data_IF_718014172189
#
_entry.id   IF_718014172189
#
_cell.length_a   1.000
_cell.length_b   1.000
_cell.length_c   1.000
_cell.angle_alpha   90.00
_cell.angle_beta   90.00
_cell.angle_gamma   90.00
#
_symmetry.space_group_name_H-M   'P 1'
#
loop_
_entity.id
_entity.type
_entity.pdbx_description
1 polymer ?
#
# COMPACT_ATOMS: atom_id res chain seq x y z
N UNK A 1 -16.96 -7.19 -10.59
CA UNK A 1 -15.91 -6.71 -10.11
C UNK A 1 -14.91 -8.28 -10.23
N UNK A 2 -13.65 -8.27 -10.54
CA UNK A 2 -13.11 -9.30 -10.45
C UNK A 2 -12.24 -9.16 -9.30
N UNK A 3 -12.64 -9.52 -8.01
CA UNK A 3 -11.32 -9.25 -7.30
C UNK A 3 -10.17 -9.66 -7.49
N UNK A 4 -9.12 -8.87 -7.59
CA UNK A 4 -7.70 -9.68 -7.93
C UNK A 4 -7.37 -10.55 -6.96
N UNK A 5 -6.42 -11.69 -7.28
CA UNK A 5 -6.14 -12.04 -5.83
C UNK A 5 -4.71 -11.52 -5.33
N UNK A 6 -4.87 -11.41 -3.63
CA UNK A 6 -4.46 -11.20 -3.04
C UNK A 6 -3.54 -12.28 -2.62
N UNK A 7 -1.85 -11.57 -2.77
CA UNK A 7 -0.78 -11.75 -2.18
C UNK A 7 0.18 -11.72 -0.92
N UNK A 8 0.57 -12.34 0.14
CA UNK A 8 1.56 -11.98 0.79
C UNK A 8 2.92 -12.44 0.02
N UNK A 9 3.62 -11.74 0.29
CA UNK A 9 4.71 -11.50 0.02
C UNK A 9 5.95 -10.62 1.23
N UNK A 10 7.05 -11.46 1.51
CA UNK A 10 7.90 -11.12 2.18
C UNK A 10 9.21 -10.36 2.01
N UNK A 11 9.85 -8.68 2.56
CA UNK A 11 10.78 -8.32 1.65
C UNK A 11 12.00 -9.19 2.07
N UNK A 12 13.06 -8.90 1.75
CA UNK A 12 14.12 -9.37 2.33
C UNK A 12 14.79 -9.07 3.92
N UNK A 13 14.25 -7.77 4.67
CA UNK A 13 13.97 -8.18 5.95
C UNK A 13 13.29 -8.96 6.49
N UNK A 14 12.11 -9.18 5.79
CA UNK A 14 10.94 -10.28 6.32
C UNK A 14 10.01 -9.54 6.97
N UNK A 15 10.07 -8.07 6.49
CA UNK A 15 8.41 -7.63 6.50
C UNK A 15 7.37 -8.28 5.54
N UNK A 16 6.59 -8.09 6.13
CA UNK A 16 5.26 -8.93 5.13
C UNK A 16 4.40 -7.87 4.58
N UNK A 17 4.21 -7.70 2.99
CA UNK A 17 3.07 -6.99 2.60
C UNK A 17 1.98 -7.86 1.92
N UNK A 18 1.00 -7.10 1.85
CA UNK A 18 -0.52 -7.51 0.99
C UNK A 18 -0.01 -6.82 -0.77
N UNK A 19 -0.10 -8.25 -1.37
CA UNK A 19 0.22 -7.63 -2.74
C UNK A 19 -1.20 -7.95 -3.78
N UNK A 20 -1.60 -7.08 -4.58
CA UNK A 20 -2.60 -8.03 -5.12
C UNK A 20 -2.21 -7.97 -7.07
N UNK A 21 -2.80 -9.37 -6.99
CA UNK A 21 -2.37 -9.21 -8.75
C UNK A 21 -0.70 -9.95 -8.59
N UNK A 22 -0.69 -10.70 -9.79
CA UNK A 22 0.46 -12.26 -9.96
C UNK A 22 1.67 -11.36 -10.49
N UNK A 23 1.16 -10.36 -11.64
CA UNK A 23 2.57 -9.07 -12.23
C UNK A 23 2.88 -8.61 -10.99
N UNK A 24 2.81 -7.54 -9.83
CA UNK A 24 3.24 -7.22 -9.48
C UNK A 24 3.91 -7.75 -8.24
N UNK A 25 3.34 -9.02 -7.57
CA UNK A 25 3.88 -9.97 -6.72
C UNK A 25 5.52 -11.00 -7.70
N UNK A 26 5.29 -11.37 -9.13
CA UNK A 26 6.11 -11.51 -9.60
C UNK A 26 7.49 -10.60 -10.04
N UNK A 27 7.43 -9.40 -10.17
CA UNK A 27 8.01 -8.17 -10.20
C UNK A 27 8.78 -8.08 -9.05
N UNK A 28 8.17 -7.84 -7.57
CA UNK A 28 8.68 -7.87 -6.56
C UNK A 28 9.59 -9.21 -6.23
N UNK A 29 9.39 -10.35 -6.48
CA UNK A 29 9.97 -11.34 -6.50
C UNK A 29 11.46 -11.42 -7.31
N UNK A 30 11.51 -11.29 -8.64
CA UNK A 30 12.06 -11.14 -9.20
C UNK A 30 13.19 -10.17 -9.35
N UNK A 31 12.67 -8.90 -8.99
CA UNK A 31 13.47 -7.60 -9.36
C UNK A 31 13.94 -7.02 -7.83
N UNK A 32 12.86 -7.25 -6.78
CA UNK A 32 13.56 -6.75 -5.22
C UNK A 32 13.59 -7.86 -4.39
N UNK A 33 13.71 -8.98 -5.34
CA UNK A 33 14.20 -10.35 -3.82
C UNK A 33 13.16 -10.65 -2.87
N UNK A 34 11.88 -10.37 -3.49
CA UNK A 34 10.89 -10.18 -2.19
C UNK A 34 10.45 -11.79 -2.23
N UNK A 35 9.76 -12.77 -1.48
CA UNK A 35 9.54 -14.00 -0.89
C UNK A 35 8.11 -14.17 -0.87
N UNK A 36 7.56 -15.22 -1.66
CA UNK A 36 5.86 -15.41 -1.13
C UNK A 36 6.41 -15.86 0.38
N UNK A 37 5.44 -15.73 1.14
CA UNK A 37 5.15 -15.81 2.28
C UNK A 37 3.56 -15.84 2.76
N UNK A 38 3.00 -16.60 3.95
CA UNK A 38 1.73 -16.73 4.26
C UNK A 38 1.49 -15.31 4.80
N UNK A 39 0.40 -15.52 5.62
CA UNK A 39 -0.47 -14.26 5.95
C UNK A 39 -0.01 -13.89 7.09
N UNK A 40 0.58 -12.59 7.87
CA UNK A 40 1.06 -12.19 8.88
C UNK A 40 0.30 -13.08 10.43
N UNK A 41 1.41 -13.62 10.98
CA UNK A 41 0.61 -13.69 12.35
C UNK A 41 0.78 -12.29 13.18
N UNK A 42 0.43 -12.20 13.86
CA UNK A 42 0.32 -11.10 14.98
C UNK A 42 1.40 -10.52 15.74
N UNK A 43 2.76 -11.20 15.74
CA UNK A 43 4.17 -10.80 15.82
C UNK A 43 4.83 -10.60 14.78
N UNK A 44 4.10 -10.57 13.52
CA UNK A 44 5.13 -10.62 12.31
C UNK A 44 5.09 -8.92 12.47
N UNK A 45 6.04 -8.37 11.42
CA UNK A 45 5.90 -6.57 11.03
C UNK A 45 5.50 -7.01 9.56
N UNK A 46 4.32 -5.81 9.29
CA UNK A 46 3.87 -5.37 8.03
C UNK A 46 3.86 -4.24 7.58
N UNK A 47 4.21 -4.22 6.32
CA UNK A 47 4.05 -3.25 6.14
C UNK A 47 2.63 -2.44 5.94
N UNK A 48 2.39 -0.95 6.35
CA UNK A 48 1.51 -0.23 6.29
C UNK A 48 1.66 0.99 5.97
N UNK A 49 0.71 1.88 5.03
CA UNK A 49 0.78 2.73 4.62
C UNK A 49 -0.61 3.76 5.15
N UNK A 50 -0.01 4.77 5.48
CA UNK A 50 -1.43 5.84 6.01
C UNK A 50 -1.53 6.92 4.61
N UNK A 51 -3.10 6.37 4.79
CA UNK A 51 -4.29 7.28 4.18
C UNK A 51 -4.66 8.57 4.29
N UNK A 52 -4.23 8.91 5.20
CA UNK A 52 -4.81 9.97 5.94
C UNK A 52 -4.05 11.46 4.93
N UNK A 53 -5.45 12.16 4.23
CA UNK A 53 -4.55 13.35 3.72
C UNK A 53 -4.00 14.61 4.36
N UNK A 54 -3.67 14.63 5.85
CA UNK A 54 -3.45 15.68 5.81
C UNK A 54 -2.18 14.98 6.93
N UNK A 55 -1.72 13.99 6.91
CA UNK A 55 -0.50 13.05 7.26
C UNK A 55 0.88 13.07 5.77
N UNK A 56 -0.47 12.87 4.81
CA UNK A 56 0.26 12.73 3.72
C UNK A 56 0.59 11.36 3.77
N UNK A 57 0.83 10.73 2.51
CA UNK A 57 1.10 8.84 2.18
C UNK A 57 2.74 8.65 2.67
N UNK A 58 2.24 8.28 4.12
CA UNK A 58 3.15 7.92 4.71
C UNK A 58 3.38 6.23 4.94
N UNK A 59 4.56 5.66 4.62
CA UNK A 59 4.90 4.00 5.09
C UNK A 59 5.65 3.76 5.94
N UNK A 60 5.26 2.78 6.68
CA UNK A 60 5.98 1.87 8.24
C UNK A 60 5.53 0.72 8.01
N UNK A 61 6.85 0.01 8.98
CA UNK A 61 6.19 -1.36 9.10
C UNK A 61 6.20 -1.22 10.92
N UNK A 62 5.03 -1.99 11.22
CA UNK A 62 4.39 -2.25 12.35
C UNK A 62 4.36 -3.59 12.49
N UNK A 63 4.30 -4.22 13.91
CA UNK A 63 3.48 -5.31 14.11
C UNK A 63 2.39 -5.74 13.81
N UNK A 64 1.71 -6.51 13.46
CA UNK A 64 0.54 -7.16 12.80
C UNK A 64 -0.49 -6.54 13.52
N UNK A 65 -0.64 -6.97 14.99
CA UNK A 65 -0.98 -6.90 16.04
C UNK A 65 -1.43 -5.36 16.11
N UNK A 66 -1.20 -4.45 16.07
CA UNK A 66 -1.23 -3.11 16.09
C UNK A 66 -2.21 -2.66 14.64
N UNK A 67 -2.14 -3.29 13.84
CA UNK A 67 -2.92 -2.75 12.74
C UNK A 67 -4.50 -2.58 13.22
N UNK A 68 -5.09 -3.59 14.00
CA UNK A 68 -6.52 -2.91 14.61
C UNK A 68 -6.74 -1.65 15.13
N UNK A 69 -5.54 -1.55 16.23
CA UNK A 69 -5.78 -0.47 16.30
C UNK A 69 -5.74 0.96 15.95
N UNK A 70 -4.88 0.17 15.14
CA UNK A 70 -4.22 1.58 13.61
C UNK A 70 -5.51 2.02 12.60
N UNK A 71 -6.19 1.05 12.16
CA UNK A 71 -6.60 0.87 11.02
C UNK A 71 -8.07 2.30 10.79
N UNK A 72 -8.53 2.04 12.37
CA UNK A 72 -9.20 3.49 12.56
C UNK A 72 -9.00 4.53 12.34
N UNK A 73 -7.29 5.05 12.08
CA UNK A 73 -6.86 5.91 11.62
C UNK A 73 -6.54 5.93 10.26
N UNK A 74 -7.12 5.53 10.00
CA UNK A 74 -6.53 5.50 8.14
C UNK A 74 -5.36 4.94 8.02
N UNK A 75 -4.19 3.73 8.48
CA UNK A 75 -3.34 2.84 8.12
C UNK A 75 -4.28 1.78 7.82
N UNK A 76 -3.52 1.52 6.74
CA UNK A 76 -3.66 0.17 5.90
C UNK A 76 -2.66 -0.68 5.71
N UNK A 77 -2.97 -2.21 5.55
CA UNK A 77 -1.27 -2.83 4.88
C UNK A 77 -1.30 -2.31 3.57
N UNK A 78 0.20 -2.47 2.84
CA UNK A 78 0.60 -2.33 1.66
C UNK A 78 1.97 -2.41 1.05
N UNK A 79 2.12 -2.43 0.10
CA UNK A 79 3.46 -2.59 -0.52
C UNK A 79 4.12 -1.18 -0.01
N UNK A 80 5.50 -0.80 0.40
CA UNK A 80 6.37 -0.17 0.00
C UNK A 80 6.75 0.25 -0.86
N UNK A 81 7.18 1.80 -1.10
CA UNK A 81 7.67 2.37 -2.17
C UNK A 81 8.74 1.96 -2.64
N UNK A 82 8.80 0.49 -3.76
CA UNK A 82 10.25 0.08 -4.12
C UNK A 82 10.38 0.25 -5.40
N UNK A 83 11.86 0.86 -5.26
CA UNK A 83 12.33 1.35 -6.51
C UNK A 83 12.11 0.57 -7.88
N UNK A 84 11.43 0.99 -9.16
CA UNK A 84 11.19 -0.11 -10.30
C UNK A 84 9.95 -0.82 -10.24
N UNK A 85 9.00 -1.26 -8.85
CA UNK A 85 7.88 -1.57 -9.38
C UNK A 85 6.97 -1.20 -10.23
N UNK A 86 6.11 -1.49 -10.49
CA UNK A 86 4.74 -0.80 -11.03
C UNK A 86 4.02 -0.66 -10.00
N UNK A 87 4.05 0.79 -9.49
CA UNK A 87 3.35 1.63 -8.81
C UNK A 87 1.57 0.85 -8.67
N UNK A 88 1.14 -0.03 -7.62
CA UNK A 88 -0.63 -0.18 -8.27
C UNK A 88 -0.85 1.22 -7.99
N UNK A 89 -1.70 1.19 -9.24
CA UNK A 89 -2.14 2.36 -9.84
C UNK A 89 -3.53 2.99 -8.56
N UNK A 90 -2.92 3.94 -8.01
CA UNK A 90 -3.35 4.13 -6.83
C UNK A 90 -4.89 4.51 -7.11
N UNK A 91 -5.84 3.47 -7.11
CA UNK A 91 -7.25 4.29 -7.51
C UNK A 91 -7.31 5.46 -6.90
N UNK A 92 -7.64 6.36 -7.40
CA UNK A 92 -7.44 7.55 -7.36
C UNK A 92 -8.86 7.74 -6.03
N UNK A 93 -8.11 7.99 -5.35
CA UNK A 93 -9.04 8.44 -4.27
C UNK A 93 -9.83 9.46 -4.69
N UNK A 94 -10.87 9.11 -4.58
CA UNK A 94 -12.43 10.17 -4.92
C UNK A 94 -12.22 10.89 -4.32
N UNK A 95 -11.30 11.99 -4.64
CA UNK A 95 -11.44 13.25 -4.81
C UNK A 95 -12.66 14.14 -4.25
N UNK A 96 -13.35 14.04 -3.26
CA UNK A 96 -14.11 14.59 -2.92
C UNK A 96 -13.79 15.99 -2.55
N UNK A 97 -13.95 16.35 -3.80
CA UNK A 97 -13.53 17.76 -4.46
C UNK A 97 -14.20 19.35 -3.21
N UNK A 98 -12.95 19.74 -2.57
CA UNK A 98 -13.26 21.06 -2.30
C UNK A 98 -13.10 21.80 -3.67
N UNK A 99 -13.81 22.23 -4.42
CA UNK A 99 -14.22 23.07 -5.44
C UNK A 99 -13.22 24.23 -5.42
N UNK A 100 -11.96 24.28 -5.94
CA UNK A 100 -11.76 25.96 -6.06
C UNK A 100 -11.61 25.71 -7.43
N UNK A 101 -12.85 27.06 -8.04
CA UNK A 101 -12.77 27.60 -9.48
C UNK A 101 -11.69 28.31 -9.47
N UNK A 102 -10.86 27.28 -11.01
CA UNK A 102 -10.36 28.15 -11.90
C UNK A 102 -11.44 29.04 -12.79
N UNK A 103 -11.08 30.33 -11.98
CA UNK A 103 -12.14 31.37 -12.80
C UNK A 103 -10.88 31.68 -14.06
N UNK A 104 -11.22 31.14 -15.48
CA UNK A 104 -10.96 32.12 -16.97
C UNK A 104 -11.25 33.61 -16.45
N UNK A 105 -9.89 33.83 -17.43
CA UNK A 105 -10.06 34.71 -18.15
C UNK A 105 -8.62 35.12 -18.89
N UNK A 106 -9.13 34.90 -20.37
CA UNK A 106 -8.04 35.46 -21.32
C UNK A 106 -8.40 37.02 -21.17
N UNK A 107 -7.37 37.82 -21.20
CA UNK A 107 -7.22 38.99 -22.37
C UNK A 107 -6.04 39.22 -22.67
#
# INVERSE_FOLDING_TARGET
>A
MAQKPRYWLADPEGVRAPVEGAELRDHLIQVNGWTEADEPDRHDFVWVRNEDPALGAVRMSWEAAQLDAWAGRGWTPGVPDVPGAPVPAAEPIKTTKPGTAAADKKE
#
